data_IF_604106849373
#
_entry.id   IF_604106849373
#
_cell.length_a   1.000
_cell.length_b   1.000
_cell.length_c   1.000
_cell.angle_alpha   90.00
_cell.angle_beta   90.00
_cell.angle_gamma   90.00
#
_symmetry.space_group_name_H-M   'P 1'
#
loop_
_entity.id
_entity.type
_entity.pdbx_description
1 polymer ?
#
# COMPACT_ATOMS: atom_id res chain seq x y z
N UNK A 1 11.60 19.34 15.41
CA UNK A 1 12.21 18.20 15.58
C UNK A 1 11.46 17.37 14.32
N UNK A 2 11.85 16.51 13.30
CA UNK A 2 11.17 16.02 12.36
C UNK A 2 10.67 14.39 12.63
N UNK A 3 9.94 14.32 12.91
CA UNK A 3 9.61 12.28 13.30
C UNK A 3 9.77 11.40 12.06
N UNK A 4 11.70 10.97 11.91
CA UNK A 4 11.11 10.04 11.37
C UNK A 4 10.88 8.31 11.66
N UNK A 5 9.65 8.01 11.13
CA UNK A 5 9.02 6.71 12.40
C UNK A 5 10.59 5.81 12.05
N UNK A 6 10.69 4.82 12.89
CA UNK A 6 11.31 3.71 12.65
C UNK A 6 11.01 3.08 11.51
N UNK A 7 12.34 2.51 11.23
CA UNK A 7 12.03 1.51 10.07
C UNK A 7 11.47 0.27 10.37
N UNK A 8 10.26 -0.29 9.91
CA UNK A 8 9.06 -0.97 9.91
C UNK A 8 8.59 -1.17 11.03
N UNK A 9 7.71 0.21 10.95
CA UNK A 9 6.58 0.55 11.35
C UNK A 9 5.51 -0.27 11.39
N UNK A 10 4.66 -0.62 11.68
CA UNK A 10 3.72 -1.80 11.47
C UNK A 10 2.26 -0.61 11.05
N UNK A 11 1.92 -1.00 9.71
CA UNK A 11 0.60 0.01 9.28
C UNK A 11 -0.79 -0.81 9.50
N UNK A 12 0.13 -1.88 10.61
CA UNK A 12 -1.33 -3.00 10.66
C UNK A 12 -2.86 -2.24 11.77
N UNK A 13 -2.58 -0.28 12.60
CA UNK A 13 -3.82 -0.20 13.21
C UNK A 13 -4.26 0.82 12.53
N UNK A 14 -4.28 1.18 11.35
CA UNK A 14 -5.25 1.62 10.02
C UNK A 14 -6.72 1.01 10.21
N UNK A 15 -7.68 1.45 10.02
CA UNK A 15 -9.26 0.95 9.52
C UNK A 15 -8.66 0.15 8.33
N UNK A 16 -9.17 -0.84 7.95
CA UNK A 16 -8.46 -1.64 6.62
C UNK A 16 -8.18 -0.94 5.23
N UNK A 17 -7.37 -0.51 5.36
CA UNK A 17 -7.54 0.46 3.70
C UNK A 17 -8.04 -0.24 2.52
N UNK A 18 -8.51 -1.36 2.79
CA UNK A 18 -9.48 -2.11 1.93
C UNK A 18 -10.61 -2.34 1.33
N UNK A 19 -10.96 -2.48 0.42
CA UNK A 19 -12.47 -2.01 -0.21
C UNK A 19 -13.42 -2.83 0.21
N UNK A 20 -13.31 -4.12 0.65
CA UNK A 20 -13.86 -5.11 1.68
C UNK A 20 -13.19 -6.86 1.98
N UNK A 21 -12.07 -6.32 2.74
CA UNK A 21 -11.07 -7.61 3.13
C UNK A 21 -12.17 -8.47 3.61
N UNK A 22 -13.16 -8.24 4.26
CA UNK A 22 -14.17 -9.36 4.33
C UNK A 22 -14.63 -10.85 3.42
N UNK A 23 -15.12 -9.72 2.06
CA UNK A 23 -15.30 -10.28 0.99
C UNK A 23 -14.32 -11.06 0.07
N UNK A 24 -13.23 -10.35 0.64
CA UNK A 24 -11.77 -10.87 -0.24
C UNK A 24 -11.37 -9.67 -1.59
N UNK A 25 -12.05 -8.38 -1.24
CA UNK A 25 -11.81 -7.78 -2.34
C UNK A 25 -10.70 -6.91 -1.06
N UNK A 26 -9.65 -7.07 -1.90
CA UNK A 26 -7.77 -6.61 -0.91
C UNK A 26 -7.46 -5.26 -1.57
N UNK A 27 -7.98 -4.78 -2.61
CA UNK A 27 -7.89 -3.17 -3.27
C UNK A 27 -7.68 -2.36 -2.16
N UNK A 28 -7.03 -1.49 -2.37
CA UNK A 28 -7.25 -0.12 -1.03
C UNK A 28 -8.10 0.80 -1.90
N UNK A 29 -9.32 1.14 -0.88
CA UNK A 29 -9.68 2.54 -1.11
C UNK A 29 -9.16 3.73 -1.44
N UNK A 30 -10.03 4.79 -1.92
CA UNK A 30 -9.65 5.90 -2.63
C UNK A 30 -8.88 6.47 -1.25
N UNK A 31 -9.62 6.58 -0.70
CA UNK A 31 -8.72 7.58 1.01
C UNK A 31 -8.10 6.71 1.83
N UNK A 32 -7.72 5.51 1.28
CA UNK A 32 -6.61 5.02 2.00
C UNK A 32 -4.82 5.81 1.93
N UNK A 33 -4.69 5.53 3.43
CA UNK A 33 -3.83 6.33 4.17
C UNK A 33 -2.34 5.29 3.43
N UNK A 34 -2.23 4.33 2.91
CA UNK A 34 -1.35 3.60 2.41
C UNK A 34 -1.16 3.81 0.63
N UNK A 35 -2.05 4.49 0.31
CA UNK A 35 -1.44 4.58 -0.92
C UNK A 35 0.15 5.82 -1.04
N UNK A 36 0.73 5.47 -2.27
CA UNK A 36 2.16 5.99 -2.27
C UNK A 36 3.17 5.83 -1.19
N UNK A 37 2.55 4.45 -0.54
CA UNK A 37 3.66 4.31 0.72
C UNK A 37 4.74 3.66 0.39
N UNK A 38 4.65 2.70 -0.44
CA UNK A 38 6.03 1.78 -0.97
C UNK A 38 7.08 2.29 -1.22
N UNK A 39 8.05 1.82 -0.33
CA UNK A 39 9.69 1.87 -0.95
C UNK A 39 9.99 0.91 -1.85
N UNK A 40 10.96 1.04 -2.52
CA UNK A 40 11.41 0.09 -3.97
C UNK A 40 11.55 -0.88 -3.93
N UNK A 41 10.54 -1.79 -4.96
CA UNK A 41 10.86 -3.10 -4.78
C UNK A 41 10.82 -3.67 -6.08
N UNK A 42 11.60 -5.06 -6.23
CA UNK A 42 12.57 -5.81 -7.43
C UNK A 42 11.08 -6.17 -8.17
N UNK A 43 9.56 -5.70 -7.69
CA UNK A 43 8.20 -6.17 -8.73
C UNK A 43 8.07 -4.91 -9.37
N UNK A 44 7.86 -4.98 -10.96
CA UNK A 44 7.09 -3.82 -11.36
C UNK A 44 6.45 -3.71 -11.66
N UNK A 45 5.49 -5.15 -11.53
CA UNK A 45 4.01 -4.94 -11.19
C UNK A 45 3.00 -5.41 -10.28
N UNK A 46 2.08 -5.40 -9.77
CA UNK A 46 1.17 -5.63 -8.92
C UNK A 46 0.75 -6.90 -9.38
N UNK A 47 -0.70 -7.85 -8.71
CA UNK A 47 -0.54 -8.95 -8.36
C UNK A 47 -2.20 -8.68 -9.90
N UNK A 48 -2.46 -7.96 -10.54
CA UNK A 48 -3.28 -7.79 -11.56
C UNK A 48 -2.97 -7.43 -12.56
N UNK A 49 -1.44 -6.73 -12.87
CA UNK A 49 -0.30 -6.36 -13.73
C UNK A 49 -0.22 -5.24 -14.26
N UNK A 50 -0.90 -4.29 -12.76
CA UNK A 50 -0.75 -2.83 -13.04
C UNK A 50 0.66 -2.43 -12.62
N UNK A 51 0.98 -1.80 -13.31
CA UNK A 51 2.38 -1.23 -13.48
C UNK A 51 2.49 -0.19 -11.66
N UNK A 52 4.07 -0.88 -11.01
CA UNK A 52 4.55 -0.16 -9.77
C UNK A 52 5.24 0.59 -10.19
N UNK A 53 5.06 2.41 -10.37
CA UNK A 53 5.71 3.45 -10.55
C UNK A 53 6.82 3.62 -9.04
N UNK A 54 8.44 3.76 -9.43
CA UNK A 54 9.32 3.91 -8.73
C UNK A 54 8.82 5.32 -7.64
N UNK A 55 9.12 4.81 -6.13
CA UNK A 55 8.59 5.73 -5.19
C UNK A 55 7.69 6.38 -4.88
N UNK A 56 6.34 5.43 -5.78
CA UNK A 56 4.81 5.71 -5.88
C UNK A 56 3.94 5.02 -5.98
N UNK A 57 4.29 3.86 -5.04
CA UNK A 57 3.33 2.83 -5.22
C UNK A 57 2.62 2.33 -3.59
N UNK A 58 1.39 1.61 -4.17
CA UNK A 58 0.68 1.38 -2.95
C UNK A 58 0.98 0.13 -1.83
N UNK A 59 0.81 0.32 -1.29
CA UNK A 59 1.28 -0.90 -0.26
C UNK A 59 0.24 -1.73 0.00
N UNK A 60 0.81 -3.00 -0.31
CA UNK A 60 -0.04 -4.41 -0.61
C UNK A 60 0.12 -5.62 -2.02
N UNK A 61 -0.47 -6.21 -2.47
CA UNK A 61 -0.46 -6.61 -3.87
C UNK A 61 -0.98 -5.84 -4.88
N UNK A 62 -2.05 -4.63 -4.62
CA UNK A 62 -2.61 -4.30 -5.37
C UNK A 62 -2.34 -2.98 -5.57
N UNK A 63 -2.22 -2.28 -6.92
CA UNK A 63 -2.34 -0.81 -7.12
C UNK A 63 -3.84 -0.17 -7.54
N UNK A 64 -3.73 1.00 -6.89
CA UNK A 64 -4.83 2.02 -7.29
C UNK A 64 -5.03 3.17 -8.87
#
# INVERSE_FOLDING_TARGET
MGYAPPEGTAITTLPTGFEDAEAGALRLRADSALLDLGVDTEHAYDHDGAPRAPGAFDLGAYER
#
